data_IF_923872042002
#
_entry.id   IF_923872042002
#
_cell.length_a   1.000
_cell.length_b   1.000
_cell.length_c   1.000
_cell.angle_alpha   90.00
_cell.angle_beta   90.00
_cell.angle_gamma   90.00
#
_symmetry.space_group_name_H-M   'P 1'
#
loop_
_entity.id
_entity.type
_entity.pdbx_description
1 polymer ?
#
# COMPACT_ATOMS: atom_id res chain seq x y z
N UNK A 1 15.23 49.80 -7.04
CA UNK A 1 16.82 50.45 -6.64
C UNK A 1 17.04 49.90 -5.33
N UNK A 2 16.62 49.25 -4.34
CA UNK A 2 16.84 48.76 -2.81
C UNK A 2 16.85 46.96 -3.35
N UNK A 3 17.63 46.59 -3.94
CA UNK A 3 18.06 45.14 -4.57
C UNK A 3 19.53 45.21 -4.24
N UNK A 4 20.50 44.81 -3.76
CA UNK A 4 21.64 43.92 -3.53
C UNK A 4 21.96 42.45 -4.26
N UNK A 5 22.59 42.38 -5.13
CA UNK A 5 22.88 40.77 -5.49
C UNK A 5 24.32 40.43 -5.25
N UNK A 6 24.63 39.01 -4.80
CA UNK A 6 25.64 38.63 -4.39
C UNK A 6 26.06 37.57 -5.31
N UNK A 7 27.05 37.35 -5.62
CA UNK A 7 27.38 35.75 -6.43
C UNK A 7 27.36 34.51 -5.26
N UNK A 8 26.48 34.01 -4.94
CA UNK A 8 25.99 32.99 -4.24
C UNK A 8 27.64 32.45 -3.01
N UNK A 9 28.23 33.42 -2.34
CA UNK A 9 29.44 33.49 -1.57
C UNK A 9 28.84 33.23 0.32
N UNK A 10 27.70 32.86 0.42
CA UNK A 10 27.37 32.83 1.67
C UNK A 10 28.10 31.17 2.49
N UNK A 11 28.69 30.44 1.79
CA UNK A 11 29.42 29.43 1.99
C UNK A 11 31.22 29.52 1.47
N UNK A 12 31.76 30.83 1.94
CA UNK A 12 32.88 31.34 1.37
C UNK A 12 33.98 31.84 1.87
N UNK A 13 33.66 30.87 3.75
CA UNK A 13 34.35 30.97 4.84
C UNK A 13 34.96 29.96 5.02
N UNK A 14 36.14 29.76 5.96
CA UNK A 14 36.67 28.01 6.10
C UNK A 14 35.58 27.41 7.24
N UNK A 15 35.12 27.97 7.81
CA UNK A 15 34.02 27.84 8.99
C UNK A 15 33.05 27.03 8.33
N UNK A 16 32.69 27.74 7.71
CA UNK A 16 31.41 27.34 6.93
C UNK A 16 31.08 26.37 5.99
N UNK A 17 32.73 26.22 5.52
CA UNK A 17 32.76 25.15 4.24
C UNK A 17 33.07 23.74 5.70
N UNK A 18 33.73 23.71 6.76
CA UNK A 18 33.75 22.66 7.57
C UNK A 18 32.56 22.55 8.34
N UNK A 19 31.94 23.37 8.60
CA UNK A 19 30.43 23.21 9.19
C UNK A 19 29.76 22.36 7.67
N UNK A 20 29.98 23.03 6.80
CA UNK A 20 28.92 22.31 5.86
C UNK A 20 29.45 20.68 5.62
N UNK A 21 30.13 20.87 5.71
CA UNK A 21 30.95 19.08 5.05
C UNK A 21 30.26 18.40 6.12
N UNK A 22 30.45 18.70 7.21
CA UNK A 22 30.19 17.72 8.52
C UNK A 22 28.79 17.53 8.59
N UNK A 23 28.14 18.40 8.75
CA UNK A 23 26.39 18.60 8.54
C UNK A 23 25.81 17.43 7.40
N UNK A 24 26.81 17.79 5.96
CA UNK A 24 26.14 17.25 5.25
C UNK A 24 26.60 15.80 5.12
N UNK A 25 27.60 15.52 5.93
CA UNK A 25 28.34 13.69 6.25
C UNK A 25 27.15 13.13 7.07
N UNK A 26 26.71 13.77 8.01
CA UNK A 26 26.19 13.84 9.06
C UNK A 26 24.28 13.44 8.72
N UNK A 27 23.78 14.04 7.88
CA UNK A 27 22.93 13.80 6.88
C UNK A 27 22.36 13.00 6.36
N UNK A 28 23.72 12.47 5.19
CA UNK A 28 23.52 11.59 4.51
C UNK A 28 23.72 10.10 5.12
N UNK A 29 24.57 9.80 5.96
CA UNK A 29 24.71 9.28 7.08
C UNK A 29 23.18 8.87 7.59
N UNK A 30 22.78 9.65 7.85
CA UNK A 30 21.12 9.35 8.73
C UNK A 30 20.67 9.17 7.63
N UNK A 31 20.05 9.63 6.62
CA UNK A 31 19.61 9.23 5.12
C UNK A 31 19.85 8.00 4.38
N UNK A 32 21.12 7.85 5.00
CA UNK A 32 21.68 5.98 4.13
C UNK A 32 20.64 5.12 5.32
N UNK A 33 20.97 5.55 6.88
CA UNK A 33 20.16 4.60 8.15
C UNK A 33 18.55 4.44 8.14
N UNK A 34 18.15 5.42 7.50
CA UNK A 34 16.63 5.67 7.34
C UNK A 34 16.26 6.52 8.76
N UNK A 35 16.83 7.48 9.41
CA UNK A 35 16.85 7.87 10.60
C UNK A 35 16.14 8.94 10.20
N UNK A 36 16.79 9.81 9.36
CA UNK A 36 16.15 11.12 9.25
C UNK A 36 16.30 11.83 8.04
N UNK A 37 15.64 12.65 7.50
CA UNK A 37 15.54 13.74 6.42
C UNK A 37 15.74 14.88 6.66
N UNK A 38 15.83 15.90 6.95
CA UNK A 38 15.62 16.99 7.87
C UNK A 38 15.97 18.23 6.47
N UNK A 39 16.76 18.02 5.70
CA UNK A 39 17.15 18.68 4.48
C UNK A 39 16.85 18.30 3.12
N UNK A 40 15.87 17.49 2.82
CA UNK A 40 15.37 16.65 1.61
C UNK A 40 14.45 17.11 0.62
N UNK A 41 15.14 17.69 -0.25
CA UNK A 41 14.01 18.57 -1.18
C UNK A 41 12.80 17.71 -1.65
N UNK A 42 12.80 16.75 -2.06
CA UNK A 42 12.21 15.93 -2.44
C UNK A 42 10.84 14.43 -1.66
N UNK A 43 11.03 14.86 -0.23
CA UNK A 43 9.62 14.31 0.77
C UNK A 43 8.44 14.81 0.39
N UNK A 44 7.82 13.42 0.07
CA UNK A 44 6.67 13.97 -0.17
C UNK A 44 5.57 14.65 1.20
N UNK A 45 6.30 14.55 1.92
CA UNK A 45 5.95 14.74 3.55
C UNK A 45 6.94 15.45 4.57
N UNK A 46 6.57 16.92 4.86
CA UNK A 46 7.61 16.98 6.23
C UNK A 46 6.89 16.65 7.18
N UNK A 47 7.50 15.66 8.25
CA UNK A 47 7.59 15.44 9.32
C UNK A 47 6.84 16.48 10.43
N UNK A 48 7.32 17.38 10.33
CA UNK A 48 6.93 18.80 11.34
C UNK A 48 6.21 19.28 11.13
N UNK A 49 4.97 19.07 9.86
CA UNK A 49 3.57 19.77 9.32
C UNK A 49 2.82 18.70 9.26
N UNK A 50 2.77 17.33 9.79
CA UNK A 50 1.76 16.84 9.49
C UNK A 50 0.74 16.74 10.98
N UNK A 51 -0.74 16.89 10.26
CA UNK A 51 -1.43 16.30 11.27
C UNK A 51 -1.48 15.23 12.32
N UNK A 52 -1.87 14.66 13.33
CA UNK A 52 -1.74 12.90 13.82
C UNK A 52 -2.64 12.50 13.06
N UNK A 53 -3.90 12.94 12.68
CA UNK A 53 -4.33 12.12 11.87
C UNK A 53 -3.80 11.12 10.75
N UNK A 54 -3.25 11.99 9.69
CA UNK A 54 -2.58 11.62 8.50
C UNK A 54 -1.36 10.47 8.75
N UNK A 55 -0.43 10.32 9.83
CA UNK A 55 0.35 9.52 10.02
C UNK A 55 0.02 8.16 9.89
N UNK A 56 -1.23 7.49 10.35
CA UNK A 56 -1.74 6.40 10.35
C UNK A 56 -2.12 5.98 8.99
N UNK A 57 -2.32 6.96 8.02
CA UNK A 57 -2.73 6.75 6.49
C UNK A 57 -1.21 6.67 6.04
N UNK A 58 -0.19 7.09 5.94
CA UNK A 58 1.20 6.67 5.48
C UNK A 58 1.78 5.25 5.25
N UNK A 59 0.98 4.61 7.26
CA UNK A 59 1.41 3.05 6.78
C UNK A 59 0.02 2.08 6.33
N UNK A 60 -1.11 2.61 6.20
CA UNK A 60 -2.18 2.08 5.30
C UNK A 60 -2.04 2.23 4.30
N UNK A 61 -1.95 2.99 3.11
CA UNK A 61 -1.97 3.45 2.14
C UNK A 61 -1.16 2.27 1.45
N UNK A 62 0.59 2.33 2.12
CA UNK A 62 1.38 1.54 1.94
C UNK A 62 1.18 0.07 1.85
N UNK A 63 0.49 -0.79 2.72
CA UNK A 63 0.01 -1.77 2.99
C UNK A 63 -0.79 -1.95 1.82
N UNK A 64 -1.83 -1.12 1.85
CA UNK A 64 -3.15 -1.47 0.79
C UNK A 64 -1.92 -1.56 -0.48
N UNK A 65 -1.42 -1.04 -0.97
CA UNK A 65 -0.83 -0.93 -2.23
C UNK A 65 0.36 -1.93 -2.50
N UNK A 66 0.37 -2.70 -1.06
CA UNK A 66 1.56 -3.79 -1.30
C UNK A 66 1.08 -5.04 -1.48
N UNK A 67 -0.54 -5.15 -0.76
CA UNK A 67 -1.75 -5.99 -0.52
C UNK A 67 -2.08 -6.11 -2.41
N UNK A 68 -2.17 -4.79 -2.76
CA UNK A 68 -2.77 -5.08 -3.82
C UNK A 68 -1.88 -5.22 -5.11
N UNK A 69 -0.84 -5.15 -5.33
CA UNK A 69 0.56 -5.45 -6.14
C UNK A 69 0.74 -7.51 -5.65
N UNK A 70 0.61 -7.83 -4.38
CA UNK A 70 0.45 -9.31 -4.44
C UNK A 70 -0.75 -10.02 -5.40
N UNK A 71 -1.96 -9.03 -5.21
CA UNK A 71 -3.06 -9.97 -5.94
C UNK A 71 -2.83 -9.64 -7.31
N UNK A 72 -1.88 -9.18 -8.01
CA UNK A 72 -1.76 -9.05 -9.29
C UNK A 72 -0.62 -9.98 -9.77
N UNK A 73 -1.08 -9.94 -11.34
CA UNK A 73 0.22 -10.98 -12.29
C UNK A 73 0.31 -9.88 -13.56
N UNK A 74 1.87 -10.20 -13.85
CA UNK A 74 2.41 -9.38 -14.84
C UNK A 74 2.58 -8.00 -14.54
N UNK A 75 3.52 -7.41 -15.28
CA UNK A 75 3.85 -6.18 -14.94
C UNK A 75 2.97 -4.93 -14.60
N UNK A 76 3.00 -4.28 -13.80
CA UNK A 76 2.45 -2.92 -12.99
C UNK A 76 2.25 -2.00 -14.37
N UNK A 77 1.33 -1.23 -14.70
CA UNK A 77 1.55 -0.24 -15.59
C UNK A 77 0.66 0.89 -15.25
N UNK A 78 -0.11 0.99 -14.02
CA UNK A 78 -0.19 2.23 -13.12
C UNK A 78 -0.75 2.15 -12.13
N UNK A 79 -0.21 2.85 -10.83
CA UNK A 79 -1.00 2.92 -9.61
C UNK A 79 -1.47 4.23 -9.21
N UNK A 80 -2.51 3.75 -8.71
CA UNK A 80 -3.93 5.17 -8.77
C UNK A 80 -4.36 5.39 -7.47
N UNK A 81 -4.30 6.27 -6.89
CA UNK A 81 -4.73 6.48 -5.60
C UNK A 81 -6.04 7.64 -5.80
N UNK A 82 -7.29 7.26 -5.14
CA UNK A 82 -8.37 7.52 -4.21
C UNK A 82 -8.31 8.41 -2.99
N UNK A 83 -8.70 9.47 -3.00
CA UNK A 83 -8.99 10.09 -1.16
C UNK A 83 -10.12 10.85 -1.09
N UNK A 84 -10.93 10.35 -0.28
CA UNK A 84 -12.03 10.86 0.16
C UNK A 84 -11.68 11.53 1.89
N UNK A 85 -12.36 12.87 1.85
CA UNK A 85 -12.64 13.61 3.39
C UNK A 85 -11.07 14.27 3.47
N UNK A 86 -10.65 14.44 4.39
CA UNK A 86 -9.87 15.72 4.47
C UNK A 86 -8.12 15.15 4.27
N UNK A 87 -8.08 13.41 4.21
CA UNK A 87 -7.32 12.92 3.52
C UNK A 87 -6.84 13.45 1.97
N UNK A 88 -7.94 13.64 1.50
CA UNK A 88 -7.52 14.18 0.25
C UNK A 88 -6.83 15.43 0.02
N UNK A 89 -6.43 16.35 0.69
CA UNK A 89 -5.47 17.21 0.73
C UNK A 89 -4.02 16.97 0.84
N UNK A 90 -3.63 15.31 1.21
CA UNK A 90 -2.19 14.64 1.26
C UNK A 90 -2.16 14.05 0.05
N UNK A 91 -3.64 13.64 -0.94
CA UNK A 91 -3.53 12.36 -1.78
C UNK A 91 -2.06 12.55 -2.76
N UNK A 92 -1.35 13.52 -2.71
CA UNK A 92 -0.02 13.30 -3.70
C UNK A 92 1.31 12.81 -2.96
N UNK A 93 0.98 13.13 -1.98
CA UNK A 93 2.08 12.62 -1.16
C UNK A 93 1.63 10.66 -0.80
N UNK A 94 0.50 10.79 -0.03
CA UNK A 94 -0.03 9.71 -0.05
C UNK A 94 0.12 8.11 -1.65
N UNK A 95 -0.19 8.98 -2.76
CA UNK A 95 0.40 8.48 -4.06
C UNK A 95 2.31 7.95 -3.78
N UNK A 96 2.61 8.97 -2.74
CA UNK A 96 4.11 8.49 -3.29
C UNK A 96 4.52 7.35 -2.28
N UNK A 97 3.84 7.26 -1.36
CA UNK A 97 3.51 6.13 -0.40
C UNK A 97 3.12 4.68 -0.88
N UNK A 98 2.12 4.98 -1.91
CA UNK A 98 1.35 3.60 -2.27
C UNK A 98 2.61 3.42 -3.66
N UNK A 99 3.32 3.97 -4.00
CA UNK A 99 4.02 3.59 -4.66
C UNK A 99 5.41 2.75 -3.76
N UNK A 100 5.26 3.24 -3.19
CA UNK A 100 6.55 2.25 -2.35
C UNK A 100 6.05 0.96 -2.24
N UNK A 101 4.83 1.16 -1.22
CA UNK A 101 3.99 -0.12 -0.97
C UNK A 101 3.72 -1.51 -1.98
N UNK A 102 2.84 -0.71 -3.11
CA UNK A 102 3.56 -1.61 -4.85
C UNK A 102 4.95 -2.01 -5.23
N UNK A 103 6.02 -1.07 -5.54
CA UNK A 103 6.88 -1.75 -5.93
C UNK A 103 8.07 -2.35 -4.87
N UNK A 104 7.71 -2.24 -3.66
CA UNK A 104 8.47 -2.94 -2.62
C UNK A 104 8.44 -4.90 -2.99
N UNK A 105 6.93 -5.08 -3.62
CA UNK A 105 6.87 -6.39 -3.87
C UNK A 105 7.82 -6.78 -5.21
N UNK A 106 8.43 -6.17 -5.61
CA UNK A 106 9.15 -5.96 -7.12
C UNK A 106 10.72 -6.20 -6.77
N UNK A 107 10.59 -4.77 -5.75
CA UNK A 107 12.10 -4.27 -5.41
C UNK A 107 12.84 -4.53 -4.22
N UNK A 108 11.85 -5.67 -3.09
CA UNK A 108 12.48 -5.16 -2.31
C UNK A 108 12.49 -3.92 -1.06
N UNK A 109 13.62 -4.18 -0.31
CA UNK A 109 14.09 -3.46 0.74
C UNK A 109 15.02 -1.63 0.25
N UNK A 110 15.09 -1.69 -1.05
CA UNK A 110 16.00 -0.86 -1.96
C UNK A 110 14.76 -0.01 -2.22
N UNK A 111 13.22 0.41 -2.87
CA UNK A 111 12.90 0.88 -2.73
C UNK A 111 12.35 1.75 -1.45
N UNK A 112 12.45 3.11 -1.67
CA UNK A 112 11.37 4.32 -0.18
C UNK A 112 11.03 5.86 -0.96
N UNK A 113 10.63 6.08 0.25
CA UNK A 113 9.65 7.29 -0.82
C UNK A 113 10.11 8.59 -1.46
N UNK A 114 11.87 8.31 -1.16
CA UNK A 114 12.27 9.21 -1.96
C UNK A 114 12.61 8.89 -3.59
N UNK A 115 13.30 7.99 -3.68
CA UNK A 115 13.20 6.82 -4.80
C UNK A 115 12.48 6.79 -5.55
N UNK A 116 10.98 6.38 -4.95
CA UNK A 116 9.78 5.68 -5.26
C UNK A 116 8.95 6.29 -6.48
N UNK A 117 8.98 7.65 -6.87
CA UNK A 117 8.37 8.18 -8.59
C UNK A 117 9.57 8.09 -9.63
N UNK A 118 10.85 8.28 -9.12
CA UNK A 118 11.45 7.83 -10.12
C UNK A 118 11.34 6.36 -10.75
N UNK A 119 11.78 5.55 -9.69
CA UNK A 119 11.74 3.80 -10.12
C UNK A 119 10.39 3.41 -10.80
N UNK A 120 9.39 4.70 -10.51
CA UNK A 120 8.01 4.37 -11.32
C UNK A 120 8.20 4.72 -12.87
N UNK A 121 8.88 5.83 -12.79
CA UNK A 121 8.91 6.75 -14.32
C UNK A 121 9.93 5.67 -15.03
N UNK A 122 10.63 4.91 -14.39
CA UNK A 122 12.11 4.36 -14.85
C UNK A 122 11.45 3.02 -15.73
N UNK A 123 10.44 2.17 -14.80
CA UNK A 123 9.95 1.24 -14.74
C UNK A 123 8.37 1.45 -16.28
N UNK A 124 8.21 2.73 -16.02
CA UNK A 124 7.05 3.15 -16.88
C UNK A 124 5.63 2.52 -16.65
N UNK A 125 5.75 3.16 -15.09
CA UNK A 125 4.58 2.71 -14.20
C UNK A 125 4.10 4.33 -14.28
N UNK A 126 2.65 4.56 -14.65
CA UNK A 126 2.05 5.85 -14.71
C UNK A 126 1.33 5.66 -12.81
N UNK A 127 2.17 6.85 -12.54
CA UNK A 127 1.36 7.41 -11.30
C UNK A 127 0.01 8.51 -11.42
N UNK A 128 -1.19 8.28 -10.73
CA UNK A 128 -2.45 9.38 -10.59
C UNK A 128 -3.16 9.26 -9.21
N UNK A 129 -3.00 10.52 -8.97
CA UNK A 129 -4.39 10.84 -7.83
C UNK A 129 -5.76 11.07 -7.91
N UNK A 130 -6.98 11.42 -7.63
CA UNK A 130 -7.58 11.84 -7.49
C UNK A 130 -8.38 12.04 -6.05
N UNK A 131 -9.54 12.87 -5.61
CA UNK A 131 -10.01 13.66 -4.12
C UNK A 131 -11.11 13.25 -5.35
N UNK A 132 -12.24 12.76 -4.05
CA UNK A 132 -13.20 12.27 -4.28
C UNK A 132 -14.14 12.85 -3.14
N UNK A 133 -15.54 13.17 -3.68
CA UNK A 133 -16.74 13.36 -2.64
C UNK A 133 -16.61 12.19 -1.46
N UNK A 134 -17.13 12.80 0.05
CA UNK A 134 -17.39 12.01 1.02
C UNK A 134 -18.27 10.90 0.81
N UNK A 135 -18.02 9.62 0.74
CA UNK A 135 -18.75 8.38 0.68
C UNK A 135 -19.38 7.65 1.83
N UNK A 136 -19.29 8.21 3.03
CA UNK A 136 -19.83 7.95 4.29
C UNK A 136 -18.67 7.72 5.22
N UNK A 137 -16.91 7.52 5.06
CA UNK A 137 -16.20 7.55 5.78
C UNK A 137 -15.54 8.72 6.08
N UNK A 138 -14.77 9.09 7.26
CA UNK A 138 -14.59 11.07 7.60
C UNK A 138 -13.28 11.08 6.58
N UNK A 139 -12.48 9.71 6.50
CA UNK A 139 -11.10 9.37 5.49
C UNK A 139 -11.03 8.22 4.95
N UNK A 140 -11.47 8.17 3.52
CA UNK A 140 -10.91 6.65 3.04
C UNK A 140 -10.29 6.85 1.75
N UNK A 141 -8.92 5.85 1.57
CA UNK A 141 -8.48 5.57 0.61
C UNK A 141 -8.46 4.88 0.13
N UNK A 142 -8.23 4.99 -1.33
CA UNK A 142 -8.37 3.74 -2.25
C UNK A 142 -7.59 3.52 -3.42
N UNK A 143 -6.59 2.51 -2.83
CA UNK A 143 -5.23 2.04 -4.06
C UNK A 143 -5.46 1.06 -5.17
N UNK A 144 -5.60 1.36 -6.14
CA UNK A 144 -5.67 0.58 -7.24
C UNK A 144 -4.33 0.48 -8.20
N UNK A 145 -4.08 -0.55 -8.85
CA UNK A 145 -3.08 -0.99 -9.55
C UNK A 145 -3.90 -1.94 -10.57
N UNK A 146 -3.05 -1.47 -11.84
CA UNK A 146 -3.38 -2.18 -13.16
C UNK A 146 -2.13 -2.57 -13.62
N UNK A 147 -2.23 -3.82 -14.24
CA UNK A 147 -1.16 -4.57 -15.13
C UNK A 147 -1.95 -4.83 -16.10
N UNK A 148 -0.97 -5.40 -17.07
CA UNK A 148 -0.93 -5.20 -18.76
C UNK A 148 -2.50 -6.56 -18.62
N UNK A 149 -2.97 -7.55 -17.91
CA UNK A 149 -4.04 -8.40 -18.05
C UNK A 149 -5.52 -8.09 -17.29
N UNK A 150 -4.67 -7.46 -15.46
CA UNK A 150 -6.18 -7.32 -14.61
C UNK A 150 -6.27 -5.95 -14.20
N UNK A 151 -6.82 -5.37 -13.56
CA UNK A 151 -6.61 -4.57 -12.32
C UNK A 151 -7.32 -4.86 -10.59
N UNK A 152 -6.67 -4.17 -9.98
CA UNK A 152 -7.30 -4.92 -8.62
C UNK A 152 -7.29 -3.66 -7.54
N UNK A 153 -8.23 -3.67 -7.07
CA UNK A 153 -8.48 -2.46 -6.42
C UNK A 153 -8.77 -2.81 -4.19
N UNK A 154 -7.87 -1.83 -3.30
CA UNK A 154 -7.87 -2.03 -1.91
C UNK A 154 -8.54 -0.36 -1.37
N UNK A 155 -9.43 -0.74 -0.68
CA UNK A 155 -9.65 0.67 0.16
C UNK A 155 -9.47 0.05 1.75
N UNK A 156 -9.19 0.85 2.10
CA UNK A 156 -9.00 1.31 3.99
C UNK A 156 -9.61 2.75 4.68
N UNK A 157 -9.69 2.99 5.46
CA UNK A 157 -9.87 4.10 6.46
C UNK A 157 -9.40 3.18 7.83
N UNK A 158 -9.23 4.44 8.66
CA UNK A 158 -8.98 4.33 10.45
C UNK A 158 -10.06 4.61 10.87
N UNK A 159 -10.72 4.21 11.72
CA UNK A 159 -11.45 4.46 12.68
C UNK A 159 -10.72 4.52 13.86
N UNK A 160 -11.24 5.24 14.81
CA UNK A 160 -10.36 5.39 16.15
C UNK A 160 -9.43 6.60 15.90
N UNK A 161 -8.17 6.33 16.97
CA UNK A 161 -6.91 7.00 16.54
C UNK A 161 -5.90 6.57 15.98
N UNK A 162 -6.38 4.85 15.46
CA UNK A 162 -5.04 4.00 15.16
C UNK A 162 -5.57 3.12 14.64
N UNK A 163 -7.12 2.49 14.48
CA UNK A 163 -7.33 1.10 14.15
C UNK A 163 -7.52 1.20 12.40
N UNK A 164 -6.53 0.46 11.93
CA UNK A 164 -6.28 0.15 10.57
C UNK A 164 -7.43 -0.57 10.06
N UNK A 165 -8.46 -0.25 9.02
CA UNK A 165 -9.04 -0.95 8.22
C UNK A 165 -9.02 -1.37 6.69
N UNK A 166 -9.05 -2.59 6.20
CA UNK A 166 -8.85 -2.47 5.03
C UNK A 166 -10.85 -3.26 4.84
N UNK A 167 -11.69 -2.29 3.96
CA UNK A 167 -13.13 -2.23 3.91
C UNK A 167 -13.53 -2.28 2.91
N UNK A 168 -12.85 -2.41 1.51
CA UNK A 168 -12.92 -3.13 0.09
C UNK A 168 -12.10 -3.67 -0.45
N UNK A 169 -12.39 -4.74 -1.01
CA UNK A 169 -11.28 -5.63 -1.95
C UNK A 169 -11.84 -5.50 -3.28
N UNK A 170 -11.62 -5.16 -4.72
CA UNK A 170 -11.92 -4.63 -5.53
C UNK A 170 -13.72 -4.94 -6.07
N UNK A 171 -14.33 -4.35 -4.93
CA UNK A 171 -15.62 -3.47 -5.01
C UNK A 171 -16.67 -4.64 -4.13
N UNK A 172 -16.03 -5.70 -3.35
CA UNK A 172 -16.25 -6.61 -2.41
C UNK A 172 -16.68 -5.95 -1.12
N UNK A 173 -17.11 -5.97 -0.52
CA UNK A 173 -17.20 -4.81 1.00
C UNK A 173 -16.64 -5.92 2.25
N UNK A 174 -15.38 -5.32 3.24
CA UNK A 174 -15.32 -6.25 4.14
C UNK A 174 -14.70 -5.37 5.12
N UNK A 175 -14.27 -6.15 5.96
CA UNK A 175 -13.67 -5.66 7.29
C UNK A 175 -12.39 -6.07 8.26
N UNK A 176 -11.52 -6.23 7.90
CA UNK A 176 -10.32 -6.85 8.44
C UNK A 176 -8.89 -5.79 8.53
N UNK A 177 -8.05 -6.58 9.91
CA UNK A 177 -7.08 -5.47 9.76
C UNK A 177 -5.50 -5.88 8.92
N UNK A 178 -5.11 -5.14 8.27
CA UNK A 178 -4.27 -4.93 7.31
C UNK A 178 -2.87 -5.62 8.19
N UNK A 179 -2.79 -6.95 8.57
CA UNK A 179 -2.06 -7.37 9.19
C UNK A 179 -1.92 -9.27 8.90
N UNK A 180 -0.80 -9.99 9.18
CA UNK A 180 -0.42 -11.28 8.71
C UNK A 180 -0.65 -12.07 7.58
N UNK A 181 -0.86 -13.66 7.91
CA UNK A 181 -1.38 -14.25 6.56
C UNK A 181 -2.70 -14.21 6.07
N UNK A 182 -2.85 -14.28 4.70
CA UNK A 182 -4.21 -14.46 4.31
C UNK A 182 -4.31 -14.74 2.78
N UNK A 183 -5.58 -15.71 2.74
CA UNK A 183 -6.03 -16.22 1.46
C UNK A 183 -7.06 -15.16 1.45
N UNK A 184 -6.91 -14.65 -0.36
CA UNK A 184 -7.84 -14.31 -0.95
C UNK A 184 -8.59 -15.16 -1.73
N UNK A 185 -9.52 -15.11 -1.46
CA UNK A 185 -10.44 -16.30 -2.51
C UNK A 185 -11.76 -15.68 -2.76
N UNK A 186 -11.55 -15.56 -4.08
CA UNK A 186 -12.78 -15.26 -5.06
C UNK A 186 -13.91 -16.58 -5.50
N UNK A 187 -14.71 -16.40 -5.73
CA UNK A 187 -15.61 -17.96 -5.77
C UNK A 187 -16.85 -17.26 -6.56
N UNK A 188 -17.67 -18.06 -7.07
CA UNK A 188 -19.47 -18.73 -7.40
C UNK A 188 -19.79 -18.48 -6.19
N UNK A 189 -20.96 -17.77 -5.77
CA UNK A 189 -21.74 -17.57 -4.54
C UNK A 189 -22.71 -18.91 -4.46
N UNK A 190 -22.03 -19.95 -3.94
CA UNK A 190 -23.02 -20.92 -3.99
C UNK A 190 -22.79 -21.97 -2.55
N UNK A 191 -24.14 -22.49 -2.44
CA UNK A 191 -24.02 -23.20 -1.51
C UNK A 191 -22.55 -24.64 -1.10
N UNK A 192 -22.05 -24.45 0.24
CA UNK A 192 -21.18 -25.70 0.26
C UNK A 192 -19.64 -24.97 -0.13
N UNK A 193 -19.33 -23.74 -0.49
CA UNK A 193 -18.18 -23.42 -1.03
C UNK A 193 -17.50 -23.00 0.51
N UNK A 194 -17.37 -22.31 1.45
CA UNK A 194 -17.25 -22.58 2.39
C UNK A 194 -16.63 -23.74 3.31
N UNK A 195 -17.30 -25.11 3.70
CA UNK A 195 -17.19 -25.91 3.39
C UNK A 195 -16.10 -26.88 2.82
N UNK A 196 -16.55 -26.49 1.95
CA UNK A 196 -15.13 -27.36 0.75
C UNK A 196 -13.75 -26.38 0.82
N UNK A 197 -13.82 -24.83 1.09
CA UNK A 197 -12.62 -24.20 1.57
C UNK A 197 -11.95 -24.66 3.06
N UNK A 198 -12.61 -24.74 3.70
CA UNK A 198 -12.39 -25.40 5.30
C UNK A 198 -11.80 -26.50 5.45
N UNK A 199 -12.34 -27.41 4.94
CA UNK A 199 -12.11 -28.93 4.47
C UNK A 199 -10.41 -28.76 4.11
N UNK A 200 -10.54 -28.04 3.22
CA UNK A 200 -9.20 -28.38 2.15
C UNK A 200 -7.96 -27.77 3.34
N UNK A 201 -8.07 -26.84 4.26
CA UNK A 201 -7.45 -25.82 4.59
C UNK A 201 -6.89 -26.87 6.31
N UNK A 202 -8.02 -27.49 6.31
CA UNK A 202 -7.64 -28.13 8.00
C UNK A 202 -7.22 -29.56 7.34
N UNK A 203 -7.73 -30.32 5.86
CA UNK A 203 -6.57 -31.16 5.58
C UNK A 203 -5.10 -30.92 5.38
N UNK A 204 -5.15 -29.50 5.40
CA UNK A 204 -3.37 -29.54 4.81
C UNK A 204 -3.13 -28.87 6.38
N UNK A 205 -3.84 -29.09 7.54
CA UNK A 205 -3.41 -28.55 9.22
C UNK A 205 -2.95 -27.01 9.04
N UNK A 206 -4.27 -26.39 8.31
CA UNK A 206 -3.97 -24.78 8.06
C UNK A 206 -4.59 -24.41 9.65
N UNK A 207 -4.50 -23.82 10.51
CA UNK A 207 -6.01 -23.12 11.15
C UNK A 207 -6.27 -21.54 10.71
N UNK A 208 -7.80 -21.81 10.82
CA UNK A 208 -8.36 -19.90 10.23
C UNK A 208 -8.47 -19.20 11.36
N UNK A 209 -7.79 -18.59 11.49
CA UNK A 209 -7.70 -17.11 12.43
C UNK A 209 -8.92 -16.12 12.09
N UNK A 210 -9.66 -15.81 11.09
CA UNK A 210 -10.29 -14.96 11.07
C UNK A 210 -10.92 -15.77 9.45
N UNK A 211 -12.27 -15.19 9.07
CA UNK A 211 -13.06 -15.47 7.76
C UNK A 211 -13.90 -13.94 7.69
N UNK A 212 -13.55 -13.15 6.76
CA UNK A 212 -14.78 -12.29 6.53
C UNK A 212 -14.94 -12.50 4.76
N UNK A 213 -16.07 -12.32 4.47
CA UNK A 213 -16.99 -12.85 3.25
C UNK A 213 -17.65 -11.18 3.02
N UNK A 214 -17.33 -10.85 1.79
CA UNK A 214 -18.14 -10.03 1.20
C UNK A 214 -18.69 -10.63 -0.19
N UNK A 215 -19.85 -10.09 -0.65
CA UNK A 215 -20.54 -10.45 -1.70
C UNK A 215 -20.94 -9.45 -2.46
N UNK A 216 -20.70 -9.00 -3.75
CA UNK A 216 -21.19 -7.95 -4.97
C UNK A 216 -22.68 -7.96 -5.65
N UNK A 217 -23.53 -8.73 -5.08
CA UNK A 217 -24.85 -9.15 -5.62
C UNK A 217 -25.23 -9.44 -7.24
N UNK A 218 -23.69 -9.92 -7.83
CA UNK A 218 -24.05 -10.36 -8.96
C UNK A 218 -23.30 -11.67 -9.07
N UNK A 219 -23.27 -12.74 -8.08
CA UNK A 219 -23.03 -13.98 -8.02
C UNK A 219 -22.16 -14.43 -7.86
N UNK A 220 -21.20 -13.60 -7.14
CA UNK A 220 -19.93 -13.95 -6.58
C UNK A 220 -19.72 -13.24 -4.99
N UNK A 221 -18.41 -14.00 -4.61
CA UNK A 221 -18.21 -13.70 -3.36
C UNK A 221 -16.98 -13.66 -3.05
N UNK A 222 -16.37 -12.90 -2.22
CA UNK A 222 -14.60 -12.87 -1.83
C UNK A 222 -14.45 -12.82 -0.65
N UNK A 223 -14.02 -13.84 -0.06
CA UNK A 223 -12.89 -14.53 1.13
C UNK A 223 -11.86 -13.88 1.42
N UNK A 224 -11.71 -13.48 2.60
CA UNK A 224 -10.56 -12.98 3.01
C UNK A 224 -10.55 -14.04 4.58
N UNK A 225 -9.54 -14.90 4.35
CA UNK A 225 -9.02 -15.82 5.34
C UNK A 225 -8.26 -15.77 6.01
N UNK A 226 -7.71 -14.77 6.85
CA UNK A 226 -6.15 -14.52 7.96
C UNK A 226 -6.24 -16.54 8.61
N UNK A 227 -5.23 -16.75 8.31
CA UNK A 227 -4.30 -18.10 8.58
C UNK A 227 -3.19 -17.52 9.69
N UNK A 228 -2.86 -18.75 9.97
CA UNK A 228 -1.50 -18.94 10.83
C UNK A 228 -0.22 -19.45 10.38
N UNK A 229 -0.53 -20.08 9.57
CA UNK A 229 0.73 -20.43 8.95
C UNK A 229 0.46 -20.23 7.29
N UNK A 230 1.67 -20.40 6.36
CA UNK A 230 2.59 -19.73 5.84
C UNK A 230 1.24 -21.03 4.52
N UNK A 231 1.08 -20.38 3.57
CA UNK A 231 -0.01 -20.78 2.73
C UNK A 231 1.11 -21.31 1.04
N UNK A 232 1.42 -22.57 1.15
CA UNK A 232 2.73 -23.85 -0.21
C UNK A 232 1.81 -23.01 -1.27
N UNK A 233 2.66 -23.78 -1.95
CA UNK A 233 1.87 -23.60 -3.69
C UNK A 233 0.98 -25.04 -3.75
N UNK A 234 1.14 -25.80 -3.07
CA UNK A 234 0.39 -27.13 -3.41
C UNK A 234 -1.10 -26.76 -2.30
N UNK A 235 -1.22 -25.99 -1.89
CA UNK A 235 -2.29 -25.74 -1.67
C UNK A 235 -3.25 -24.79 -2.16
N UNK A 236 -2.76 -23.82 -2.74
CA UNK A 236 -3.06 -22.85 -3.26
C UNK A 236 -3.90 -23.30 -4.80
N UNK A 237 -2.82 -24.74 -5.10
CA UNK A 237 -3.51 -25.36 -6.96
C UNK A 237 -4.78 -26.14 -6.33
N UNK A 238 -4.84 -26.53 -4.85
CA UNK A 238 -5.37 -27.39 -4.67
C UNK A 238 -6.94 -26.64 -4.50
N UNK A 239 -6.84 -25.52 -3.54
CA UNK A 239 -7.87 -24.50 -3.53
C UNK A 239 -8.61 -23.57 -5.04
N UNK A 240 -7.11 -23.57 -6.40
CA UNK A 240 -7.89 -22.90 -7.07
C UNK A 240 -8.39 -24.46 -8.22
N UNK A 241 -7.98 -25.06 -8.13
CA UNK A 241 -8.57 -26.25 -8.61
C UNK A 241 -9.92 -26.92 -8.26
N UNK A 242 -10.79 -26.22 -6.95
CA UNK A 242 -12.18 -26.04 -6.93
C UNK A 242 -12.95 -25.28 -7.91
N UNK A 243 -14.32 -26.14 -8.29
CA UNK A 243 -15.11 -25.44 -9.23
C UNK A 243 -15.44 -24.46 -9.50
N UNK A 244 -15.82 -23.89 -8.43
CA UNK A 244 -16.19 -22.49 -7.84
C UNK A 244 -15.44 -21.45 -7.58
N UNK A 245 -13.96 -22.10 -7.76
CA UNK A 245 -13.19 -20.67 -7.12
C UNK A 245 -12.90 -20.13 -9.12
N UNK A 246 -12.50 -18.98 -8.61
CA UNK A 246 -12.39 -17.84 -9.44
C UNK A 246 -11.30 -17.61 -9.58
N UNK A 247 -10.40 -17.35 -8.15
CA UNK A 247 -8.96 -17.46 -7.81
C UNK A 247 -8.82 -17.80 -6.33
N UNK A 248 -7.56 -18.13 -5.62
CA UNK A 248 -7.08 -18.42 -4.38
C UNK A 248 -5.27 -17.85 -4.69
N UNK A 249 -5.33 -16.40 -3.74
CA UNK A 249 -4.03 -15.90 -3.82
C UNK A 249 -3.55 -15.94 -1.83
N UNK A 250 -2.21 -16.07 -1.94
CA UNK A 250 -1.66 -16.11 -0.68
C UNK A 250 -1.44 -14.16 -0.57
N UNK A 251 -1.65 -13.94 -0.01
CA UNK A 251 -0.61 -12.55 0.63
C UNK A 251 -0.20 -13.04 2.25
N UNK A 252 0.92 -12.12 2.41
CA UNK A 252 1.66 -11.69 3.88
C UNK A 252 1.48 -9.80 3.86
N UNK A 253 1.10 -9.44 5.16
CA UNK A 253 1.27 -7.89 5.52
C UNK A 253 1.85 -7.50 6.90
#
# INVERSE_FOLDING_TARGET
ENVSVTAHLGANTLESQANIAIQACEQALNAARGISYPNALNLPIKTEDLPNFVAPYIELVSKMAFLCAQMQKGAIKSIRLEAEGQIGEYAKSMLTFAAVGALQSILGESINYVNAEFMAQEKGIELGFATLPNSGYNNKLCVKIVTENASFSVAGTIFEENDQRIVDLNGFKTDFKPKGKMIIFKNKDIPGVIAKISGILAHNKINIADFRLGRDGSGYALAVILVDEFIGKAVLDELNAYEACIFARYAEL
#
